data_IF_215522397334
#
_entry.id   IF_215522397334
#
_cell.length_a   1.000
_cell.length_b   1.000
_cell.length_c   1.000
_cell.angle_alpha   90.00
_cell.angle_beta   90.00
_cell.angle_gamma   90.00
#
_symmetry.space_group_name_H-M   'P 1'
#
loop_
_entity.id
_entity.type
_entity.pdbx_description
1 polymer ?
#
# COMPACT_ATOMS: atom_id res chain seq x y z
N UNK A 1 -18.45 -15.05 79.68
CA UNK A 1 -18.55 -15.34 78.17
C UNK A 1 -18.78 -14.04 77.53
N UNK A 2 -17.59 -13.53 77.42
CA UNK A 2 -16.86 -12.14 77.62
C UNK A 2 -16.79 -11.57 75.74
N UNK A 3 -17.67 -10.86 74.94
CA UNK A 3 -17.82 -10.11 74.11
C UNK A 3 -16.48 -9.35 73.80
N UNK A 4 -15.77 -9.88 72.77
CA UNK A 4 -14.57 -9.30 71.78
C UNK A 4 -15.28 -8.10 71.22
N UNK A 5 -15.50 -6.98 71.52
CA UNK A 5 -15.88 -5.90 70.58
C UNK A 5 -14.52 -5.76 69.53
N UNK A 6 -14.91 -5.97 68.52
CA UNK A 6 -13.84 -5.54 67.14
C UNK A 6 -14.22 -4.04 66.82
N UNK A 7 -13.03 -3.17 67.69
CA UNK A 7 -13.21 -1.73 66.97
C UNK A 7 -12.53 -1.65 65.60
N UNK A 8 -13.34 -1.39 64.63
CA UNK A 8 -13.69 -1.33 63.38
C UNK A 8 -12.73 0.12 63.08
N UNK A 9 -11.36 0.59 63.02
CA UNK A 9 -10.95 1.18 62.36
C UNK A 9 -11.64 1.89 60.99
N UNK A 10 -12.42 2.98 60.96
CA UNK A 10 -12.65 3.18 59.47
C UNK A 10 -11.68 4.54 59.51
N UNK A 11 -10.35 4.05 58.47
CA UNK A 11 -9.85 4.93 58.02
C UNK A 11 -11.12 5.81 57.03
N UNK A 12 -11.44 7.00 57.40
CA UNK A 12 -11.99 7.90 56.33
C UNK A 12 -10.62 8.46 55.49
N UNK A 13 -10.78 7.69 54.59
CA UNK A 13 -9.76 9.00 53.30
C UNK A 13 -10.66 9.89 52.76
N UNK A 14 -10.43 11.00 53.20
CA UNK A 14 -11.00 12.63 52.59
C UNK A 14 -10.01 13.02 51.67
N UNK A 15 -10.60 12.86 50.23
CA UNK A 15 -9.83 13.16 49.16
C UNK A 15 -10.07 14.81 48.74
N UNK A 16 -9.00 15.40 49.53
CA UNK A 16 -9.11 16.95 48.78
C UNK A 16 -9.27 16.93 47.44
N UNK A 17 -10.13 18.61 47.15
CA UNK A 17 -9.93 19.10 46.29
C UNK A 17 -8.72 19.55 45.55
N UNK A 18 -7.78 19.86 46.11
CA UNK A 18 -5.98 19.91 45.62
C UNK A 18 -5.67 18.54 45.15
N UNK A 19 -6.75 17.28 45.49
CA UNK A 19 -5.07 16.38 45.39
C UNK A 19 -6.25 15.70 43.69
N UNK A 20 -6.95 16.27 43.52
CA UNK A 20 -8.42 15.89 41.61
C UNK A 20 -7.28 17.01 41.38
N UNK A 21 -7.17 18.27 41.29
CA UNK A 21 -6.13 19.44 40.44
C UNK A 21 -4.25 18.72 40.17
N UNK A 22 -3.71 17.78 40.95
CA UNK A 22 -2.88 17.28 41.16
C UNK A 22 -2.97 16.25 39.97
N UNK A 23 -3.88 15.07 39.97
CA UNK A 23 -4.11 14.01 39.18
C UNK A 23 -4.55 14.83 37.62
N UNK A 24 -5.41 15.69 37.33
CA UNK A 24 -5.36 16.36 35.91
C UNK A 24 -4.16 16.70 35.85
N UNK A 25 -3.58 17.58 36.68
CA UNK A 25 -1.76 17.55 36.39
C UNK A 25 -1.24 16.62 35.46
N UNK A 26 -0.97 16.04 36.20
CA UNK A 26 -0.64 14.56 36.10
C UNK A 26 -0.34 13.72 34.61
N UNK A 27 -1.96 13.34 34.01
CA UNK A 27 -2.25 12.74 33.39
C UNK A 27 -1.78 13.70 31.91
N UNK A 28 -1.98 15.45 32.53
CA UNK A 28 -2.03 16.06 30.88
C UNK A 28 -0.51 16.16 30.96
N UNK A 29 0.65 16.04 31.85
CA UNK A 29 2.33 16.04 31.40
C UNK A 29 2.09 14.55 30.92
N UNK A 30 1.20 13.39 31.36
CA UNK A 30 1.77 12.28 30.76
C UNK A 30 0.92 12.31 29.23
N UNK A 31 0.22 12.81 28.55
CA UNK A 31 -0.26 12.90 27.72
C UNK A 31 0.56 13.97 26.83
N UNK A 32 1.00 14.94 26.98
CA UNK A 32 1.85 15.46 26.33
C UNK A 32 3.63 14.86 26.17
N UNK A 33 3.95 14.30 27.51
CA UNK A 33 5.40 13.41 26.87
C UNK A 33 5.20 12.28 25.43
N UNK A 34 3.78 11.73 25.66
CA UNK A 34 3.25 11.07 24.73
C UNK A 34 3.23 11.47 23.32
N UNK A 35 2.17 12.50 23.44
CA UNK A 35 2.14 13.40 21.97
C UNK A 35 3.72 14.00 21.38
N UNK A 36 4.71 14.29 22.19
CA UNK A 36 5.73 14.83 21.77
C UNK A 36 6.67 13.41 21.41
N UNK A 37 6.66 12.12 21.71
CA UNK A 37 7.32 11.59 21.85
C UNK A 37 6.87 10.32 20.70
N UNK A 38 5.60 10.20 20.06
CA UNK A 38 5.26 9.79 19.15
C UNK A 38 4.87 10.98 17.56
N UNK A 39 4.54 12.41 18.38
CA UNK A 39 5.01 13.64 17.39
C UNK A 39 6.40 13.29 16.43
N UNK A 40 7.16 13.37 17.96
CA UNK A 40 8.87 13.13 16.92
C UNK A 40 9.24 11.97 16.28
N UNK A 41 8.66 11.00 16.55
CA UNK A 41 8.89 9.60 15.74
C UNK A 41 7.52 9.82 13.93
N UNK A 42 6.87 10.58 14.23
CA UNK A 42 6.25 10.85 13.54
C UNK A 42 6.90 11.68 12.33
N UNK A 43 7.49 12.90 12.52
CA UNK A 43 7.92 13.90 11.89
C UNK A 43 9.52 13.31 11.44
N UNK A 44 10.15 12.72 12.25
CA UNK A 44 11.26 12.10 11.91
C UNK A 44 11.17 10.61 10.65
N UNK A 45 9.80 10.32 10.66
CA UNK A 45 9.46 9.10 9.59
C UNK A 45 9.25 10.02 8.80
N UNK A 46 8.30 10.82 8.60
CA UNK A 46 8.26 12.01 7.19
C UNK A 46 9.80 12.35 6.98
N UNK A 47 10.41 13.12 7.45
CA UNK A 47 11.44 13.28 7.21
C UNK A 47 12.68 12.52 6.90
N UNK A 48 12.32 11.09 6.87
CA UNK A 48 13.72 10.30 6.43
C UNK A 48 12.83 9.82 4.89
N UNK A 49 11.82 9.96 4.85
CA UNK A 49 10.61 9.32 3.88
C UNK A 49 11.17 10.48 2.39
N UNK A 50 11.37 11.53 2.93
CA UNK A 50 11.34 12.85 2.04
C UNK A 50 12.98 12.82 1.65
N UNK A 51 13.93 12.79 2.87
CA UNK A 51 15.09 12.76 2.10
C UNK A 51 15.71 11.70 1.62
N UNK A 52 15.23 10.63 1.66
CA UNK A 52 15.97 9.37 0.68
C UNK A 52 15.15 9.50 -0.74
N UNK A 53 13.97 10.79 -0.94
CA UNK A 53 13.88 10.80 -2.78
C UNK A 53 14.84 12.20 -3.07
N UNK A 54 15.25 13.06 -2.28
CA UNK A 54 16.16 14.10 -2.58
C UNK A 54 17.80 13.76 -2.23
N UNK A 55 18.11 13.22 -1.81
CA UNK A 55 19.42 12.66 -1.85
C UNK A 55 20.41 12.04 -3.09
N UNK A 56 19.56 11.92 -3.92
CA UNK A 56 20.77 10.82 -5.01
C UNK A 56 20.48 12.01 -6.23
N UNK A 57 21.54 12.04 -7.02
CA UNK A 57 21.44 12.77 -7.99
C UNK A 57 20.93 11.92 -9.03
N UNK A 58 19.77 12.07 -9.82
CA UNK A 58 18.85 10.75 -10.54
C UNK A 58 19.64 11.16 -11.98
N UNK A 59 20.42 10.60 -12.41
CA UNK A 59 20.99 10.26 -14.07
C UNK A 59 19.45 9.97 -14.91
N UNK A 60 19.35 10.14 -15.42
CA UNK A 60 18.11 9.39 -17.22
C UNK A 60 19.02 8.28 -17.00
N UNK A 61 17.89 7.23 -17.30
CA UNK A 61 17.82 5.94 -17.56
C UNK A 61 17.53 5.92 -18.89
N UNK A 62 18.26 5.36 -19.87
CA UNK A 62 17.40 4.89 -21.21
C UNK A 62 16.80 3.72 -21.06
N UNK A 63 17.27 2.81 -20.40
CA UNK A 63 17.13 1.52 -20.32
C UNK A 63 16.31 0.60 -19.05
N UNK A 64 15.47 -0.41 -19.51
CA UNK A 64 15.20 -0.57 -18.32
C UNK A 64 15.86 -1.74 -17.28
N UNK A 65 15.62 -1.17 -15.57
CA UNK A 65 16.59 -1.97 -14.71
C UNK A 65 16.57 -3.40 -14.94
N UNK A 66 17.81 -4.07 -14.75
CA UNK A 66 17.63 -5.23 -14.59
C UNK A 66 17.21 -6.00 -13.83
N UNK A 67 16.42 -7.38 -13.93
CA UNK A 67 16.08 -7.63 -13.05
C UNK A 67 14.61 -7.27 -12.55
N UNK A 68 14.07 -6.13 -12.31
CA UNK A 68 13.28 -5.63 -12.01
C UNK A 68 11.51 -5.97 -13.39
N UNK A 69 11.09 -6.15 -12.81
CA UNK A 69 9.38 -6.72 -13.66
C UNK A 69 8.64 -5.42 -13.23
N UNK A 70 7.87 -5.49 -14.51
CA UNK A 70 7.49 -3.86 -14.51
C UNK A 70 6.42 -3.69 -13.07
N UNK A 71 5.74 -4.57 -12.60
CA UNK A 71 4.91 -4.73 -11.42
C UNK A 71 5.85 -4.24 -10.36
N UNK A 72 6.93 -4.61 -10.36
CA UNK A 72 7.53 -4.15 -9.30
C UNK A 72 8.05 -2.74 -9.29
N UNK A 73 8.45 -2.62 -10.59
CA UNK A 73 8.58 -0.99 -11.19
C UNK A 73 7.78 0.01 -10.70
N UNK A 74 6.60 -0.08 -11.37
CA UNK A 74 5.45 0.57 -11.02
C UNK A 74 4.92 1.03 -9.19
N UNK A 75 4.98 -0.44 -8.73
CA UNK A 75 5.34 -0.47 -7.31
C UNK A 75 6.08 0.26 -6.63
N UNK A 76 7.28 0.58 -6.87
CA UNK A 76 8.65 1.13 -6.52
C UNK A 76 8.47 2.43 -6.42
N UNK A 77 7.91 2.67 -7.52
CA UNK A 77 7.44 4.15 -7.95
C UNK A 77 5.95 4.90 -7.26
N UNK A 78 5.66 4.09 -7.32
CA UNK A 78 3.96 4.86 -6.17
C UNK A 78 3.68 3.71 -4.99
N UNK A 79 4.86 2.71 -4.65
CA UNK A 79 4.58 2.57 -3.18
C UNK A 79 3.10 2.15 -3.19
N UNK A 80 2.22 1.55 -4.26
CA UNK A 80 1.27 0.55 -4.66
C UNK A 80 1.05 0.28 -5.55
N UNK A 81 0.14 -1.15 -5.51
CA UNK A 81 0.09 -1.53 -6.82
C UNK A 81 -1.16 -1.61 -7.41
N UNK A 82 -1.30 -1.47 -8.46
CA UNK A 82 -2.96 -0.72 -9.46
C UNK A 82 -2.96 -1.51 -10.45
N UNK A 83 -4.26 -1.64 -11.28
CA UNK A 83 -4.56 -2.56 -12.41
C UNK A 83 -4.01 -2.12 -13.45
N UNK A 84 -3.28 -1.07 -13.62
CA UNK A 84 -2.26 -1.09 -14.18
C UNK A 84 -0.72 -1.79 -14.45
N UNK A 85 -0.15 -1.97 -13.06
CA UNK A 85 0.64 -3.14 -12.99
C UNK A 85 0.29 -4.47 -13.13
N UNK A 86 -0.86 -4.93 -13.56
CA UNK A 86 -1.39 -6.34 -13.99
C UNK A 86 -1.41 -6.09 -15.09
N UNK A 87 -1.64 -4.99 -15.97
CA UNK A 87 -1.82 -5.07 -17.78
C UNK A 87 -0.57 -4.91 -17.65
N UNK A 88 0.74 -3.98 -17.06
CA UNK A 88 1.78 -4.21 -17.44
C UNK A 88 2.45 -6.04 -17.40
N UNK A 89 2.06 -6.49 -16.09
CA UNK A 89 2.02 -7.84 -16.47
C UNK A 89 2.29 -8.76 -17.43
N UNK A 90 0.82 -8.34 -18.09
CA UNK A 90 0.57 -9.22 -19.28
C UNK A 90 1.11 -9.37 -20.67
N UNK A 91 1.75 -7.83 -20.33
CA UNK A 91 2.45 -7.22 -21.76
C UNK A 91 3.67 -8.06 -21.56
N UNK A 92 4.60 -7.90 -19.93
CA UNK A 92 5.73 -8.52 -20.26
C UNK A 92 5.66 -9.75 -20.25
N UNK A 93 4.86 -10.85 -20.06
CA UNK A 93 4.42 -12.28 -20.13
C UNK A 93 4.15 -12.34 -21.87
N UNK A 94 3.89 -11.36 -23.04
CA UNK A 94 3.53 -11.35 -24.30
C UNK A 94 4.70 -11.19 -24.45
N UNK A 95 5.94 -10.30 -24.08
CA UNK A 95 7.19 -10.21 -24.57
C UNK A 95 8.23 -11.61 -23.85
N UNK A 96 7.89 -12.16 -23.28
CA UNK A 96 8.57 -13.07 -23.14
C UNK A 96 8.12 -14.49 -23.73
N UNK A 97 6.93 -14.40 -24.69
CA UNK A 97 6.11 -15.33 -25.24
C UNK A 97 5.56 -16.40 -24.87
N UNK A 98 4.69 -16.18 -23.33
CA UNK A 98 3.95 -16.82 -22.67
C UNK A 98 2.18 -16.22 -23.28
N UNK A 99 2.40 -15.46 -23.57
CA UNK A 99 0.96 -14.80 -24.12
C UNK A 99 1.08 -14.48 -25.36
N UNK A 100 -0.36 -14.62 -26.21
CA UNK A 100 -0.18 -14.23 -27.53
C UNK A 100 -1.30 -13.23 -27.21
N UNK A 101 -1.32 -11.77 -27.58
CA UNK A 101 -2.17 -11.13 -28.18
C UNK A 101 -2.55 -10.55 -29.50
N UNK A 102 -3.47 -10.75 -29.86
CA UNK A 102 -3.83 -10.94 -31.11
C UNK A 102 -5.15 -9.73 -31.26
N UNK A 103 -4.57 -8.72 -32.47
CA UNK A 103 -5.27 -7.69 -32.47
C UNK A 103 -6.70 -7.88 -33.33
N UNK A 104 -8.16 -7.78 -33.22
CA UNK A 104 -9.30 -7.67 -33.87
C UNK A 104 -10.03 -6.88 -34.00
N UNK A 105 -9.49 -6.27 -35.35
CA UNK A 105 -10.19 -5.27 -36.08
C UNK A 105 -11.89 -4.91 -35.99
N UNK A 106 -12.66 -6.00 -36.00
CA UNK A 106 -13.71 -6.04 -35.90
C UNK A 106 -14.39 -5.56 -34.79
N UNK A 107 -13.66 -6.07 -33.78
CA UNK A 107 -14.56 -5.58 -32.16
C UNK A 107 -13.80 -4.30 -31.87
N UNK A 108 -12.86 -4.00 -32.46
CA UNK A 108 -11.30 -3.64 -32.15
C UNK A 108 -11.28 -3.97 -30.13
N UNK A 109 -11.16 -5.31 -30.08
CA UNK A 109 -9.88 -5.44 -29.01
C UNK A 109 -9.01 -6.52 -28.99
N UNK A 110 -8.40 -6.84 -28.01
CA UNK A 110 -7.42 -7.65 -28.10
C UNK A 110 -7.46 -8.85 -27.49
N UNK A 111 -7.52 -9.87 -28.13
CA UNK A 111 -7.91 -11.44 -27.74
C UNK A 111 -6.36 -11.52 -27.38
N UNK A 112 -6.27 -12.40 -26.06
CA UNK A 112 -5.38 -12.01 -24.80
C UNK A 112 -5.30 -13.86 -24.71
N UNK A 113 -4.63 -14.98 -25.36
CA UNK A 113 -4.26 -16.36 -24.92
C UNK A 113 -3.22 -16.77 -24.82
N UNK A 114 -3.12 -17.69 -24.08
CA UNK A 114 -1.91 -18.68 -23.54
C UNK A 114 -1.35 -19.05 -24.70
N UNK A 115 0.42 -18.54 -24.37
CA UNK A 115 0.92 -19.30 -25.97
C UNK A 115 1.14 -21.06 -25.65
N UNK A 116 1.15 -21.61 -26.60
CA UNK A 116 1.76 -22.98 -26.34
C UNK A 116 3.10 -23.17 -26.29
N UNK A 117 4.04 -22.23 -26.01
CA UNK A 117 5.07 -22.62 -25.98
C UNK A 117 5.52 -22.54 -24.55
N UNK A 118 6.32 -24.20 -24.16
CA UNK A 118 7.46 -24.89 -23.28
C UNK A 118 8.43 -24.08 -22.71
N UNK A 119 8.43 -23.07 -22.20
CA UNK A 119 9.22 -22.43 -21.59
C UNK A 119 9.49 -22.46 -20.17
N UNK A 120 10.03 -22.18 -19.83
CA UNK A 120 10.40 -22.27 -18.09
C UNK A 120 10.03 -21.01 -17.10
N UNK A 121 8.99 -21.75 -16.37
CA UNK A 121 8.09 -20.63 -16.06
C UNK A 121 8.68 -19.51 -15.20
N UNK A 122 7.85 -18.00 -15.64
CA UNK A 122 8.69 -17.24 -14.31
C UNK A 122 9.15 -17.12 -13.38
N UNK A 123 9.91 -17.01 -13.16
CA UNK A 123 10.22 -16.45 -11.57
C UNK A 123 9.76 -15.89 -10.41
N UNK A 124 8.61 -15.36 -10.92
CA UNK A 124 7.95 -14.59 -9.71
C UNK A 124 6.48 -15.20 -9.53
N UNK A 125 6.23 -14.88 -8.30
CA UNK A 125 4.63 -15.61 -7.94
C UNK A 125 3.98 -14.81 -8.72
N UNK A 126 3.55 -13.09 -8.70
CA UNK A 126 2.72 -12.67 -9.05
C UNK A 126 2.65 -12.84 -10.70
N UNK A 127 3.11 -12.75 -11.62
CA UNK A 127 3.49 -13.49 -12.85
C UNK A 127 3.12 -14.72 -13.06
N UNK A 128 3.61 -15.81 -12.73
CA UNK A 128 2.72 -17.27 -12.23
C UNK A 128 1.35 -17.00 -12.27
N UNK A 129 0.79 -16.13 -11.05
CA UNK A 129 -0.57 -15.62 -11.33
C UNK A 129 -1.54 -15.41 -11.87
N UNK A 130 -0.91 -14.28 -12.62
CA UNK A 130 -1.18 -13.80 -13.90
C UNK A 130 -1.45 -15.13 -15.10
N UNK A 131 -0.24 -15.58 -15.45
CA UNK A 131 -1.11 -16.79 -16.59
C UNK A 131 -1.94 -17.97 -16.01
N UNK A 132 -1.80 -18.28 -14.37
CA UNK A 132 -3.02 -19.15 -14.18
C UNK A 132 -4.26 -18.55 -14.21
N UNK A 133 -4.49 -17.39 -14.37
CA UNK A 133 -5.82 -17.21 -15.14
C UNK A 133 -5.78 -17.30 -16.52
N UNK A 134 -5.22 -17.58 -17.06
CA UNK A 134 -5.24 -17.85 -18.55
C UNK A 134 -5.17 -19.51 -18.75
N UNK A 135 -5.16 -20.47 -18.25
CA UNK A 135 -4.67 -21.59 -18.26
C UNK A 135 -5.81 -22.27 -18.52
N UNK A 136 -6.03 -22.94 -19.49
CA UNK A 136 -7.31 -24.12 -19.31
C UNK A 136 -8.49 -23.18 -20.40
N UNK A 137 -7.86 -22.25 -20.24
CA UNK A 137 -8.87 -21.12 -20.54
C UNK A 137 -8.85 -20.84 -22.08
N UNK A 138 -9.40 -20.60 -23.26
CA UNK A 138 -9.15 -20.47 -24.64
C UNK A 138 -9.46 -19.09 -25.01
N UNK A 139 -8.58 -18.65 -24.07
CA UNK A 139 -8.47 -16.43 -24.04
C UNK A 139 -9.34 -16.05 -23.89
N UNK A 140 -9.10 -14.69 -23.81
CA UNK A 140 -10.02 -13.35 -22.97
C UNK A 140 -9.69 -12.01 -23.61
N UNK A 141 -10.73 -11.60 -23.89
CA UNK A 141 -10.86 -10.43 -24.42
C UNK A 141 -10.29 -9.26 -23.20
N UNK A 142 -9.45 -7.97 -24.12
CA UNK A 142 -9.04 -7.34 -22.88
C UNK A 142 -10.04 -6.50 -21.88
N UNK A 143 -10.90 -6.52 -22.54
CA UNK A 143 -12.44 -5.47 -21.99
C UNK A 143 -12.88 -6.43 -20.57
N UNK A 144 -12.93 -8.05 -20.78
CA UNK A 144 -13.21 -8.66 -20.46
C UNK A 144 -12.18 -8.77 -18.88
N UNK A 145 -10.86 -9.16 -19.07
CA UNK A 145 -9.70 -8.76 -18.60
C UNK A 145 -9.79 -7.83 -17.22
N UNK A 146 -10.03 -6.71 -17.73
CA UNK A 146 -10.11 -5.65 -16.97
C UNK A 146 -11.30 -6.06 -15.57
N UNK A 147 -12.40 -6.35 -16.81
CA UNK A 147 -13.30 -5.97 -15.29
C UNK A 147 -12.72 -7.71 -14.19
N UNK A 148 -12.39 -8.19 -14.86
CA UNK A 148 -11.98 -9.73 -13.81
C UNK A 148 -10.97 -9.27 -12.57
N UNK A 149 -10.07 -8.49 -13.55
CA UNK A 149 -8.54 -8.00 -12.34
C UNK A 149 -9.21 -6.90 -11.07
N UNK A 150 -10.09 -6.12 -11.69
CA UNK A 150 -10.60 -5.09 -10.35
C UNK A 150 -11.70 -6.21 -9.21
N UNK A 151 -11.67 -7.53 -9.57
CA UNK A 151 -11.95 -8.56 -8.52
C UNK A 151 -10.61 -9.45 -7.88
N UNK A 152 -9.91 -10.13 -8.64
CA UNK A 152 -8.01 -10.56 -8.18
C UNK A 152 -7.14 -9.63 -7.76
N UNK A 153 -7.51 -7.86 -7.90
CA UNK A 153 -6.20 -7.38 -7.66
C UNK A 153 -6.15 -7.60 -6.08
N UNK A 154 -6.64 -7.36 -5.50
CA UNK A 154 -6.00 -7.41 -4.19
C UNK A 154 -5.11 -8.87 -3.62
N UNK A 155 -5.60 -10.04 -4.23
CA UNK A 155 -4.44 -11.20 -4.56
C UNK A 155 -3.42 -11.02 -5.59
N UNK A 156 -3.17 -10.52 -6.15
CA UNK A 156 -2.48 -9.79 -6.82
C UNK A 156 -1.39 -8.74 -6.61
N UNK A 157 -2.08 -7.80 -5.89
CA UNK A 157 -1.50 -6.46 -4.80
C UNK A 157 -0.82 -7.56 -3.62
N UNK A 158 -1.05 -8.47 -2.64
CA UNK A 158 -0.47 -9.43 -2.23
C UNK A 158 0.65 -10.29 -2.24
N UNK A 159 0.55 -11.19 -3.81
CA UNK A 159 2.01 -11.47 -4.32
C UNK A 159 2.44 -11.01 -5.08
N UNK A 160 2.48 -9.44 -5.52
CA UNK A 160 3.62 -8.52 -5.90
C UNK A 160 4.28 -7.69 -4.43
N UNK A 161 3.60 -7.56 -3.24
CA UNK A 161 4.06 -6.93 -1.99
C UNK A 161 5.19 -8.42 -1.27
N UNK A 162 4.90 -9.49 -1.57
CA UNK A 162 5.73 -10.62 -1.07
C UNK A 162 6.64 -10.89 -1.95
N UNK A 163 6.97 -10.63 -3.28
CA UNK A 163 7.38 -10.97 -4.37
C UNK A 163 8.74 -10.25 -4.09
N UNK A 164 8.55 -8.39 -3.73
CA UNK A 164 9.10 -7.55 -3.35
C UNK A 164 9.88 -7.44 -2.34
N UNK A 165 9.19 -8.09 -1.42
CA UNK A 165 9.77 -8.19 -0.13
C UNK A 165 10.75 -9.22 -0.31
N UNK A 166 10.88 -10.52 -0.57
CA UNK A 166 11.64 -11.53 -0.87
C UNK A 166 13.24 -11.23 -1.71
N UNK A 167 12.59 -10.18 -2.58
CA UNK A 167 13.55 -9.96 -3.44
C UNK A 167 14.77 -8.53 -2.77
N UNK A 168 14.25 -8.40 -1.62
CA UNK A 168 14.95 -7.80 -0.57
C UNK A 168 14.60 -5.97 -0.34
N UNK A 169 13.60 -5.47 -1.28
CA UNK A 169 13.40 -4.29 -1.90
C UNK A 169 12.40 -3.32 -0.41
N UNK A 170 11.38 -4.67 -0.06
CA UNK A 170 10.84 -3.95 1.29
C UNK A 170 11.13 -5.23 2.41
N UNK A 171 10.73 -4.69 3.41
CA UNK A 171 11.38 -5.43 4.52
C UNK A 171 9.76 -5.68 5.37
N UNK A 172 9.74 -6.99 6.23
CA UNK A 172 8.43 -7.63 6.63
C UNK A 172 8.29 -6.32 7.99
N UNK A 173 7.09 -5.52 8.11
CA UNK A 173 6.74 -5.94 9.68
C UNK A 173 6.76 -7.19 10.49
N UNK A 174 7.39 -7.44 11.32
CA UNK A 174 7.18 -8.31 12.51
C UNK A 174 5.55 -8.53 12.38
N UNK A 175 4.54 -9.50 11.91
CA UNK A 175 3.40 -8.96 12.18
C UNK A 175 3.36 -8.88 13.49
N UNK A 176 2.71 -8.19 14.30
CA UNK A 176 1.37 -8.38 15.51
C UNK A 176 2.64 -8.34 16.96
N UNK A 177 4.27 -8.45 17.08
CA UNK A 177 4.69 -8.55 18.33
C UNK A 177 4.31 -7.22 18.77
N UNK A 178 4.61 -6.02 18.14
CA UNK A 178 3.77 -4.95 19.06
C UNK A 178 2.38 -4.58 19.18
N UNK A 179 1.33 -5.64 19.25
CA UNK A 179 0.31 -5.18 19.60
C UNK A 179 0.17 -5.81 21.11
N UNK A 180 1.33 -6.02 22.01
CA UNK A 180 1.82 -6.44 23.30
C UNK A 180 1.32 -5.11 24.13
N UNK A 181 1.83 -3.85 23.91
CA UNK A 181 1.27 -2.83 24.75
C UNK A 181 0.00 -2.94 24.21
N UNK A 182 -1.08 -2.92 23.09
CA UNK A 182 -2.45 -2.36 23.31
C UNK A 182 -3.04 -3.14 23.96
N UNK A 183 -2.56 -4.93 24.18
CA UNK A 183 -3.09 -5.61 24.83
C UNK A 183 -2.94 -5.40 26.23
N UNK A 184 -2.03 -4.80 26.65
CA UNK A 184 -1.29 -4.52 27.85
C UNK A 184 -2.30 -3.39 28.26
N UNK A 185 -2.20 -2.21 27.52
CA UNK A 185 -3.04 -1.20 27.78
C UNK A 185 -4.76 -1.34 27.82
N UNK A 186 -5.20 -2.21 27.09
CA UNK A 186 -6.55 -3.17 27.26
C UNK A 186 -6.93 -3.68 28.94
N UNK A 187 -6.14 -4.17 29.10
CA UNK A 187 -5.56 -5.24 30.26
C UNK A 187 -5.91 -4.10 31.66
N UNK A 188 -4.86 -3.10 32.05
CA UNK A 188 -4.83 -2.15 32.56
C UNK A 188 -5.84 -1.09 32.83
N UNK A 189 -6.11 -0.87 31.73
CA UNK A 189 -8.18 -0.44 31.70
C UNK A 189 -9.05 -0.81 32.14
N UNK A 190 -8.99 -2.07 31.79
CA UNK A 190 -10.11 -3.12 32.04
C UNK A 190 -9.66 -3.30 34.27
N UNK A 191 -8.63 -3.65 34.48
CA UNK A 191 -8.37 -3.62 35.68
C UNK A 191 -8.77 -2.61 36.22
N UNK A 192 -8.25 -1.42 35.98
CA UNK A 192 -9.26 -0.19 36.89
C UNK A 192 -10.68 0.19 36.73
N UNK A 193 -11.12 -0.51 35.93
CA UNK A 193 -12.80 -0.17 35.92
C UNK A 193 -13.45 -1.70 36.85
N UNK A 194 -12.75 -2.62 36.86
CA UNK A 194 -13.12 -3.61 37.80
C UNK A 194 -12.85 -3.01 38.85
N UNK A 195 -12.10 -2.67 39.67
CA UNK A 195 -11.71 -1.75 40.68
C UNK A 195 -12.26 -0.84 41.27
N UNK A 196 -12.57 0.01 40.42
CA UNK A 196 -13.23 1.22 40.30
C UNK A 196 -15.08 1.18 40.78
N UNK A 197 -15.66 0.08 39.92
CA UNK A 197 -16.58 -0.04 39.81
C UNK A 197 -17.04 -1.10 41.11
N UNK A 198 -16.41 -1.68 41.63
CA UNK A 198 -16.49 -2.54 42.73
C UNK A 198 -16.28 -1.93 44.39
N UNK A 199 -15.92 -0.81 44.40
CA UNK A 199 -15.92 -0.16 45.62
C UNK A 199 -17.01 1.47 45.37
N UNK A 200 -18.48 1.28 45.77
CA UNK A 200 -19.42 2.27 45.13
C UNK A 200 -19.49 3.10 46.01
N UNK A 201 -18.75 3.44 47.15
CA UNK A 201 -18.55 4.42 47.99
C UNK A 201 -17.59 5.84 47.47
N UNK A 202 -17.24 5.85 46.79
CA UNK A 202 -16.43 6.66 45.78
C UNK A 202 -16.58 7.64 44.65
N UNK A 203 -17.70 8.25 45.07
CA UNK A 203 -18.26 8.69 44.07
C UNK A 203 -17.36 9.73 42.69
N UNK A 204 -16.17 9.81 43.11
CA UNK A 204 -14.97 10.39 42.45
C UNK A 204 -14.41 9.78 41.60
N UNK A 205 -14.52 8.41 42.17
CA UNK A 205 -13.88 7.37 41.54
C UNK A 205 -14.72 6.75 40.52
N UNK A 206 -16.01 6.73 40.55
CA UNK A 206 -17.17 6.64 39.47
C UNK A 206 -16.98 7.51 38.22
N UNK A 207 -17.01 8.81 38.97
CA UNK A 207 -16.74 9.85 37.25
C UNK A 207 -15.27 9.34 36.47
N UNK A 208 -14.20 9.53 37.39
CA UNK A 208 -13.13 9.40 36.95
C UNK A 208 -12.95 7.52 35.88
N UNK A 209 -13.54 6.72 36.70
CA UNK A 209 -13.44 5.69 35.74
C UNK A 209 -14.88 5.69 34.78
N UNK A 210 -15.63 6.50 34.64
CA UNK A 210 -16.54 7.02 33.27
C UNK A 210 -15.44 7.51 32.17
N UNK A 211 -14.86 8.42 32.47
CA UNK A 211 -13.72 9.14 31.40
C UNK A 211 -12.25 8.37 31.72
N UNK A 212 -12.24 7.65 32.48
CA UNK A 212 -10.54 6.35 31.94
C UNK A 212 -10.76 5.92 30.66
N UNK A 213 -12.53 5.20 30.35
CA UNK A 213 -12.69 3.96 29.04
C UNK A 213 -12.75 5.08 27.75
N UNK A 214 -13.27 5.95 27.63
CA UNK A 214 -13.35 6.98 26.72
C UNK A 214 -11.96 7.17 26.36
N UNK A 215 -11.12 7.80 26.66
CA UNK A 215 -9.58 8.26 27.10
C UNK A 215 -9.14 7.00 26.53
N UNK A 216 -9.38 5.76 26.77
CA UNK A 216 -8.41 4.51 26.54
C UNK A 216 -8.93 4.25 25.35
N UNK A 217 -10.35 4.42 24.78
CA UNK A 217 -11.11 3.57 23.71
C UNK A 217 -10.23 4.65 22.26
N UNK A 218 -10.53 6.39 23.21
CA UNK A 218 -10.12 7.58 22.11
C UNK A 218 -8.92 7.00 21.77
N UNK A 219 -7.35 7.03 22.83
CA UNK A 219 -6.32 6.70 22.39
C UNK A 219 -5.90 5.23 21.72
N UNK A 220 -7.08 4.08 21.85
CA UNK A 220 -6.81 2.94 20.89
C UNK A 220 -6.94 2.67 19.52
N UNK A 221 -8.20 3.80 19.68
CA UNK A 221 -8.59 4.12 18.13
C UNK A 221 -7.98 5.32 17.60
N UNK A 222 -7.12 6.07 18.12
CA UNK A 222 -6.13 6.88 17.17
C UNK A 222 -4.78 6.10 17.56
N UNK A 223 -4.17 5.57 18.09
CA UNK A 223 -3.74 4.44 17.96
C UNK A 223 -3.71 3.21 16.43
N UNK A 224 -4.97 2.82 16.47
CA UNK A 224 -5.45 2.08 15.62
C UNK A 224 -5.20 3.02 14.46
N UNK A 225 -5.57 3.88 14.71
CA UNK A 225 -5.66 4.86 12.80
C UNK A 225 -3.90 5.10 12.32
N UNK A 226 -3.17 5.42 13.86
CA UNK A 226 -2.26 5.81 13.46
C UNK A 226 -1.16 4.54 13.17
N UNK A 227 -1.74 3.27 13.50
CA UNK A 227 -0.72 1.90 13.22
C UNK A 227 -1.40 1.60 11.79
N UNK A 228 -2.26 2.66 11.32
CA UNK A 228 -3.16 1.74 9.85
C UNK A 228 -2.92 2.63 9.17
N UNK A 229 -2.72 3.56 9.34
CA UNK A 229 -2.49 5.16 8.51
C UNK A 229 -0.91 5.37 8.63
N UNK A 230 0.03 4.90 9.28
CA UNK A 230 1.35 4.89 9.18
C UNK A 230 1.51 3.50 8.83
N UNK A 231 0.75 2.48 8.62
CA UNK A 231 1.03 1.20 8.10
C UNK A 231 2.25 1.22 7.55
N UNK A 232 3.43 0.85 7.96
CA UNK A 232 3.96 -0.31 8.14
C UNK A 232 4.28 -0.98 6.49
N UNK A 233 3.63 -0.57 5.36
CA UNK A 233 3.19 -1.42 4.48
C UNK A 233 4.66 -1.46 3.49
N UNK A 234 5.78 -0.87 3.42
CA UNK A 234 6.77 -0.96 3.01
C UNK A 234 7.90 -0.17 3.66
N UNK A 235 8.91 -0.38 4.68
CA UNK A 235 9.70 0.23 4.94
C UNK A 235 11.36 -0.62 4.08
N UNK A 236 11.39 0.91 2.83
CA UNK A 236 12.42 0.76 1.94
C UNK A 236 13.38 0.28 2.76
N UNK A 237 14.04 -0.60 2.24
CA UNK A 237 15.43 -1.16 2.53
C UNK A 237 16.47 -0.31 2.03
N UNK A 238 17.62 -0.97 2.61
CA UNK A 238 18.80 -0.24 2.15
C UNK A 238 19.21 -0.64 0.61
N UNK A 239 18.41 -1.27 -0.12
CA UNK A 239 18.93 -2.16 -1.78
C UNK A 239 17.68 -1.49 -2.23
N UNK A 240 16.47 -0.75 -1.78
CA UNK A 240 15.47 0.00 -2.55
C UNK A 240 16.05 1.25 -2.23
N UNK A 241 16.78 1.80 -1.41
CA UNK A 241 17.95 2.83 -1.48
C UNK A 241 18.71 3.17 -2.40
N UNK A 242 19.42 2.27 -2.75
CA UNK A 242 20.26 1.92 -3.75
C UNK A 242 19.76 1.77 -5.10
N UNK A 243 18.18 1.37 -5.33
CA UNK A 243 17.67 1.09 -6.93
C UNK A 243 16.98 2.13 -7.26
N UNK A 244 16.62 2.98 -6.16
CA UNK A 244 15.95 4.23 -6.47
C UNK A 244 16.20 5.42 -7.81
N UNK A 245 17.69 5.65 -7.59
CA UNK A 245 18.31 6.55 -8.47
C UNK A 245 17.95 6.66 -9.94
N UNK A 246 17.84 4.60 -10.06
CA UNK A 246 18.32 3.88 -11.29
C UNK A 246 16.35 3.88 -11.77
N UNK A 247 15.40 3.54 -10.79
CA UNK A 247 14.19 3.09 -11.36
C UNK A 247 13.46 4.95 -11.86
N UNK A 248 14.37 5.71 -10.80
CA UNK A 248 13.36 7.12 -10.75
C UNK A 248 14.44 7.99 -12.19
N UNK A 249 15.20 7.33 -12.84
CA UNK A 249 16.10 7.76 -13.55
C UNK A 249 15.07 7.43 -15.23
N UNK A 250 14.69 5.96 -15.18
CA UNK A 250 14.17 5.25 -15.93
C UNK A 250 12.68 5.88 -15.95
N UNK A 251 11.92 5.66 -14.73
CA UNK A 251 11.02 6.94 -14.96
C UNK A 251 10.60 8.23 -15.35
N UNK A 252 11.65 9.25 -15.48
CA UNK A 252 11.25 10.04 -16.11
C UNK A 252 11.51 10.29 -17.79
N UNK A 253 12.75 9.73 -18.17
CA UNK A 253 12.99 8.74 -19.77
C UNK A 253 11.36 8.48 -20.15
N UNK A 254 11.03 7.34 -19.70
CA UNK A 254 9.58 6.77 -19.69
C UNK A 254 8.53 8.32 -20.27
N UNK A 255 8.51 8.58 -19.13
CA UNK A 255 7.29 9.68 -19.08
C UNK A 255 7.72 10.90 -20.01
N UNK A 256 8.77 11.38 -20.38
CA UNK A 256 8.67 12.13 -21.59
C UNK A 256 8.89 11.83 -22.20
N UNK A 257 10.16 10.88 -22.91
CA UNK A 257 10.60 10.77 -23.98
C UNK A 257 9.83 9.60 -24.83
N UNK A 258 9.66 8.62 -23.76
CA UNK A 258 8.28 7.36 -24.85
C UNK A 258 6.96 7.81 -24.54
N UNK A 259 6.32 8.63 -23.33
CA UNK A 259 5.21 8.89 -23.53
C UNK A 259 5.10 10.11 -24.87
N UNK A 260 5.67 10.56 -25.00
CA UNK A 260 5.74 11.62 -26.38
C UNK A 260 5.71 10.74 -27.88
N UNK A 261 6.63 10.05 -27.93
CA UNK A 261 6.69 9.08 -29.14
C UNK A 261 5.80 8.42 -29.48
N UNK A 262 5.11 7.41 -28.02
CA UNK A 262 4.14 6.85 -28.21
C UNK A 262 2.74 8.24 -28.62
N UNK A 263 2.82 8.90 -28.24
CA UNK A 263 1.44 9.81 -28.76
C UNK A 263 1.51 10.45 -30.06
N UNK A 264 2.61 10.58 -30.41
CA UNK A 264 2.99 10.96 -31.90
C UNK A 264 2.55 9.21 -33.13
N UNK A 265 3.07 8.44 -32.59
CA UNK A 265 3.14 7.07 -33.41
C UNK A 265 1.41 6.49 -33.39
N UNK A 266 0.31 7.36 -32.35
CA UNK A 266 -1.34 6.94 -31.96
C UNK A 266 -1.51 7.97 -32.98
N UNK A 267 -1.13 8.73 -33.73
CA UNK A 267 -1.69 9.60 -34.60
C UNK A 267 -1.38 9.22 -36.17
N UNK A 268 -0.74 7.97 -35.94
CA UNK A 268 0.24 7.57 -37.47
C UNK A 268 -0.66 5.71 -37.73
N UNK A 269 -1.85 5.44 -36.73
CA UNK A 269 -2.65 4.16 -36.39
C UNK A 269 -1.74 3.34 -37.35
N UNK A 270 -1.20 3.13 -38.46
CA UNK A 270 -0.66 2.02 -39.34
C UNK A 270 0.29 1.17 -38.87
N UNK A 271 1.02 1.33 -38.20
CA UNK A 271 2.10 0.81 -37.58
C UNK A 271 2.90 0.86 -36.14
N UNK A 272 1.85 0.80 -35.20
CA UNK A 272 1.40 0.29 -33.81
C UNK A 272 2.19 -0.88 -33.59
N UNK A 273 3.13 -1.07 -32.85
CA UNK A 273 4.05 -2.10 -32.41
C UNK A 273 4.47 -1.97 -30.91
N UNK A 274 4.25 -2.86 -30.34
CA UNK A 274 4.58 -3.28 -28.82
C UNK A 274 6.06 -3.34 -28.69
N UNK A 275 6.67 -1.70 -27.92
CA UNK A 275 8.12 -2.23 -28.06
C UNK A 275 8.46 -2.31 -26.47
N UNK A 276 9.70 -2.40 -25.92
CA UNK A 276 10.12 -3.25 -25.18
C UNK A 276 10.07 -2.28 -23.75
N UNK A 277 9.92 -0.82 -24.23
CA UNK A 277 9.51 -0.01 -23.18
C UNK A 277 7.88 0.20 -22.60
N UNK A 278 7.13 -0.58 -23.35
CA UNK A 278 5.75 -0.58 -22.82
C UNK A 278 5.42 -0.75 -21.50
N UNK A 279 5.60 -2.37 -21.47
CA UNK A 279 5.36 -2.85 -20.26
C UNK A 279 5.25 -2.09 -18.74
N UNK A 280 6.59 -1.36 -19.15
CA UNK A 280 6.85 -0.67 -17.39
C UNK A 280 6.51 0.98 -18.48
N UNK A 281 6.21 1.67 -19.46
CA UNK A 281 5.28 2.96 -19.75
C UNK A 281 3.94 2.96 -18.57
N UNK A 282 3.42 2.07 -19.19
CA UNK A 282 1.85 1.04 -18.43
C UNK A 282 2.11 1.11 -17.11
N UNK A 283 3.02 0.83 -16.15
CA UNK A 283 3.40 0.49 -14.93
C UNK A 283 3.99 1.85 -14.31
N UNK A 284 4.30 2.82 -15.25
CA UNK A 284 5.05 3.93 -14.70
C UNK A 284 3.77 5.17 -14.75
N UNK A 285 2.89 5.41 -16.06
CA UNK A 285 2.20 6.45 -16.15
C UNK A 285 0.60 6.39 -15.05
N UNK A 286 0.99 6.60 -13.54
CA UNK A 286 0.28 7.12 -12.95
C UNK A 286 -0.48 8.42 -13.93
N UNK A 287 -2.15 8.73 -13.81
CA UNK A 287 -2.80 9.42 -14.07
C UNK A 287 -2.98 10.79 -15.08
N UNK A 288 -3.06 10.26 -15.98
CA UNK A 288 -2.91 10.91 -17.00
C UNK A 288 -3.47 10.86 -18.62
N UNK A 289 -3.45 11.09 -19.68
CA UNK A 289 -4.09 11.02 -20.59
C UNK A 289 -3.32 9.62 -21.40
N UNK A 290 -2.53 8.97 -20.63
CA UNK A 290 -2.20 7.57 -21.56
C UNK A 290 -2.72 6.38 -20.91
N UNK A 291 -3.38 6.57 -19.95
CA UNK A 291 -3.99 5.30 -19.68
C UNK A 291 -5.38 5.68 -20.31
N UNK A 292 -5.50 6.81 -20.63
CA UNK A 292 -6.60 7.18 -21.69
C UNK A 292 -6.41 6.62 -22.87
N UNK A 293 -5.40 6.63 -23.64
CA UNK A 293 -4.53 6.55 -24.66
C UNK A 293 -3.80 4.95 -24.58
N UNK A 294 -3.72 4.50 -23.85
CA UNK A 294 -3.77 2.26 -24.29
C UNK A 294 -5.10 2.17 -23.81
N UNK A 295 -6.02 2.93 -22.73
CA UNK A 295 -7.74 2.37 -23.14
C UNK A 295 -8.14 2.69 -24.24
N UNK A 296 -7.88 3.66 -24.72
CA UNK A 296 -8.44 4.67 -26.18
C UNK A 296 -7.30 4.12 -26.85
N UNK A 297 -6.52 3.46 -27.13
CA UNK A 297 -6.10 2.74 -28.28
C UNK A 297 -6.32 1.31 -28.30
N UNK A 298 -6.98 1.24 -27.35
CA UNK A 298 -7.72 -0.13 -27.00
C UNK A 298 -9.19 0.45 -27.66
N UNK A 299 -9.53 1.58 -27.70
CA UNK A 299 -10.48 2.02 -27.96
C UNK A 299 -10.84 2.85 -29.63
N UNK A 300 -9.60 3.46 -29.70
CA UNK A 300 -9.28 3.94 -30.77
C UNK A 300 -8.74 3.11 -32.23
N UNK A 301 -7.95 1.90 -31.64
CA UNK A 301 -8.34 0.90 -32.49
C UNK A 301 -9.92 0.82 -33.76
N UNK A 302 -10.87 1.26 -32.81
CA UNK A 302 -12.29 1.06 -32.20
C UNK A 302 -12.96 1.95 -33.28
N UNK A 303 -12.17 3.30 -33.81
CA UNK A 303 -12.90 4.07 -34.78
C UNK A 303 -11.65 4.26 -35.69
N UNK A 304 -12.12 3.09 -36.50
CA UNK A 304 -11.31 3.19 -37.55
C UNK A 304 -12.20 3.70 -38.39
N UNK A 305 -12.21 5.36 -38.99
CA UNK A 305 -13.19 6.10 -39.89
C UNK A 305 -12.66 7.37 -39.75
N UNK A 306 -11.91 8.08 -41.03
CA UNK A 306 -12.14 8.74 -41.38
C UNK A 306 -11.65 10.05 -40.82
N UNK A 307 -10.10 10.51 -41.40
CA UNK A 307 -9.21 11.41 -41.57
C UNK A 307 -9.88 11.64 -43.71
N UNK A 308 -11.06 12.11 -43.79
CA UNK A 308 -10.72 12.79 -45.25
C UNK A 308 -10.96 13.96 -45.22
N UNK A 309 -9.93 14.83 -45.08
CA UNK A 309 -9.51 16.05 -45.73
C UNK A 309 -9.81 17.13 -44.39
N UNK A 310 -8.67 17.69 -44.25
CA UNK A 310 -8.77 19.16 -44.33
C UNK A 310 -6.94 19.29 -44.20
#
# INVERSE_FOLDING_TARGET
MDGHSTDTYSYNFSFSSSDMGAVWILLLVFSAVLAIRYGLRYFWFRKRIRDIKGRNIVVAQYEAPPDIPPAFFGTIVDNRTSVQDFVATILSLQQQGFLLLQFDESKNDFFIQQSTQNGTLPAFEHEQFVLRQFQGQGGFWASVIRQRTVNTINEFNFLVQKDLQRAGYYKFHPKMDDLTPALFYGYITFRAIVKGVLKPWNWPGLLLSLFFPLFGVAWMIISLIFYSRLGLYNYRSKEWEKIWPIVAGYYNYLRVVEAEKRAFELQDMAHFTISKHDPYLVAALLQGQWSKVFTESIEIGADGKEYRTM
#
